data_IF_162014799932
#
_entry.id   IF_162014799932
#
_cell.length_a   1.000
_cell.length_b   1.000
_cell.length_c   1.000
_cell.angle_alpha   90.00
_cell.angle_beta   90.00
_cell.angle_gamma   90.00
#
_symmetry.space_group_name_H-M   'P 1'
#
loop_
_entity.id
_entity.type
_entity.pdbx_description
1 polymer ?
#
# COMPACT_ATOMS: atom_id res chain seq x y z
N UNK A 1 -2.40 -16.27 15.38
CA UNK A 1 -3.29 -14.75 15.69
C UNK A 1 -2.57 -14.28 16.54
N UNK A 2 -2.72 -12.50 15.95
CA UNK A 2 -2.71 -11.69 17.19
C UNK A 2 -3.23 -10.32 16.94
N UNK A 3 -4.33 -10.31 17.71
CA UNK A 3 -5.41 -9.21 17.56
C UNK A 3 -5.83 -9.01 18.94
N UNK A 4 -4.98 -8.12 20.23
CA UNK A 4 -5.60 -8.61 21.58
C UNK A 4 -6.94 -7.97 21.60
N UNK A 5 -7.31 -7.37 20.89
CA UNK A 5 -9.05 -7.14 20.91
C UNK A 5 -9.82 -8.01 21.20
N UNK A 6 -9.63 -8.64 19.52
CA UNK A 6 -10.45 -9.83 19.31
C UNK A 6 -10.63 -11.08 20.16
N UNK A 7 -8.98 -11.16 20.65
CA UNK A 7 -8.83 -12.26 21.90
C UNK A 7 -8.81 -12.48 22.58
N UNK A 8 -8.93 -11.30 23.48
CA UNK A 8 -9.24 -11.14 24.59
C UNK A 8 -10.33 -10.62 24.80
N UNK A 9 -11.53 -9.36 24.08
CA UNK A 9 -13.12 -8.84 24.31
C UNK A 9 -14.02 -9.23 23.10
N UNK A 10 -13.33 -10.05 22.47
CA UNK A 10 -14.48 -10.67 21.39
C UNK A 10 -14.07 -11.64 20.50
N UNK A 11 -13.49 -12.99 21.22
CA UNK A 11 -13.20 -13.89 20.83
C UNK A 11 -13.92 -14.42 19.48
N UNK A 12 -15.44 -14.44 19.79
CA UNK A 12 -16.14 -15.43 18.80
C UNK A 12 -16.20 -13.92 17.55
N UNK A 13 -15.21 -13.17 17.39
CA UNK A 13 -16.00 -11.86 16.51
C UNK A 13 -14.86 -12.18 15.41
N UNK A 14 -13.54 -13.27 15.66
CA UNK A 14 -12.77 -13.26 14.30
C UNK A 14 -12.94 -13.48 12.98
N UNK A 15 -12.44 -12.55 12.15
CA UNK A 15 -13.14 -12.94 10.88
C UNK A 15 -14.91 -12.52 10.34
N UNK A 16 -15.37 -11.88 11.50
CA UNK A 16 -16.47 -11.66 10.93
C UNK A 16 -16.74 -10.53 10.41
N UNK A 17 -16.33 -9.23 10.76
CA UNK A 17 -16.20 -8.12 9.71
C UNK A 17 -14.93 -7.49 9.00
N UNK A 18 -14.85 -8.28 7.77
CA UNK A 18 -14.16 -8.16 6.84
C UNK A 18 -14.47 -6.71 6.17
N UNK A 19 -14.62 -6.08 6.17
CA UNK A 19 -15.43 -4.86 5.09
C UNK A 19 -14.71 -3.85 6.51
N UNK A 20 -15.28 -4.07 7.53
CA UNK A 20 -14.55 -2.61 8.61
C UNK A 20 -13.82 -3.32 9.53
N UNK A 21 -13.34 -3.92 9.77
CA UNK A 21 -12.83 -4.93 10.75
C UNK A 21 -11.06 -4.95 10.86
N UNK A 22 -10.69 -4.92 10.02
CA UNK A 22 -8.94 -4.79 10.21
C UNK A 22 -8.35 -5.26 10.31
N UNK A 23 -8.75 -6.82 10.12
CA UNK A 23 -7.79 -7.72 10.91
C UNK A 23 -6.55 -8.09 9.91
N UNK A 24 -7.38 -8.13 9.06
CA UNK A 24 -5.95 -8.43 8.48
C UNK A 24 -4.91 -7.29 7.74
N UNK A 25 -5.77 -6.23 7.94
CA UNK A 25 -4.82 -5.19 7.81
C UNK A 25 -3.42 -4.75 8.59
N UNK A 26 -4.21 -5.09 9.55
CA UNK A 26 -3.21 -4.92 10.98
C UNK A 26 -2.33 -6.21 11.48
N UNK A 27 -2.60 -7.32 10.81
CA UNK A 27 -1.92 -8.51 10.24
C UNK A 27 -0.28 -8.07 9.41
N UNK A 28 -0.83 -7.78 8.00
CA UNK A 28 0.00 -6.56 7.23
C UNK A 28 0.76 -5.97 7.95
N UNK A 29 1.05 -4.92 7.93
CA UNK A 29 1.58 -4.39 9.06
C UNK A 29 2.54 -5.05 9.71
N UNK A 30 1.81 -5.17 11.00
CA UNK A 30 2.34 -6.42 11.76
C UNK A 30 3.98 -7.19 10.63
N UNK A 31 3.77 -8.22 9.56
CA UNK A 31 4.19 -8.20 8.37
C UNK A 31 5.71 -8.02 8.32
N UNK A 32 5.06 -6.52 7.91
CA UNK A 32 5.99 -5.20 7.31
C UNK A 32 6.65 -5.57 8.45
N UNK A 33 6.45 -5.24 9.44
CA UNK A 33 7.69 -3.99 10.46
C UNK A 33 8.46 -5.72 11.04
N UNK A 34 7.85 -6.52 10.85
CA UNK A 34 8.45 -8.29 11.03
C UNK A 34 9.79 -8.06 10.02
N UNK A 35 9.33 -7.88 9.23
CA UNK A 35 10.45 -8.22 8.11
C UNK A 35 11.43 -6.75 8.19
N UNK A 36 11.34 -5.77 8.13
CA UNK A 36 11.99 -4.61 8.52
C UNK A 36 12.96 -4.84 9.36
N UNK A 37 12.14 -4.82 10.63
CA UNK A 37 12.88 -5.41 12.15
C UNK A 37 13.93 -6.05 11.76
N UNK A 38 13.88 -6.96 11.70
CA UNK A 38 14.83 -8.44 11.36
C UNK A 38 15.87 -8.46 9.73
N UNK A 39 15.83 -7.81 9.23
CA UNK A 39 16.26 -6.76 8.32
C UNK A 39 17.41 -6.13 9.02
N UNK A 40 17.04 -4.92 9.76
CA UNK A 40 17.80 -3.93 10.36
C UNK A 40 18.64 -4.53 11.73
N UNK A 41 17.66 -5.43 12.47
CA UNK A 41 18.93 -6.33 13.38
C UNK A 41 18.86 -6.92 13.65
N UNK A 42 18.77 -8.25 12.72
CA UNK A 42 19.10 -9.79 12.70
C UNK A 42 18.53 -10.47 13.91
N UNK A 43 17.35 -9.66 14.11
CA UNK A 43 16.48 -10.09 15.17
C UNK A 43 15.34 -10.83 14.87
N UNK A 44 14.90 -12.13 15.22
CA UNK A 44 13.72 -13.16 14.70
C UNK A 44 12.55 -13.08 15.03
N UNK A 45 12.26 -12.68 16.58
CA UNK A 45 11.49 -12.93 17.50
C UNK A 45 10.08 -12.58 16.82
N UNK A 46 10.48 -11.20 16.66
CA UNK A 46 8.72 -11.01 15.58
C UNK A 46 8.71 -11.37 14.07
N UNK A 47 9.57 -11.94 13.45
CA UNK A 47 8.90 -12.46 12.23
C UNK A 47 8.48 -14.00 12.62
N UNK A 48 9.03 -14.76 13.84
CA UNK A 48 8.66 -15.57 14.37
C UNK A 48 7.09 -15.46 14.48
N UNK A 49 6.46 -14.34 15.57
CA UNK A 49 5.18 -14.23 15.34
C UNK A 49 4.63 -13.64 14.02
N UNK A 50 4.84 -12.90 13.11
CA UNK A 50 4.07 -12.65 12.16
C UNK A 50 3.96 -13.88 11.37
N UNK A 51 4.85 -14.75 11.18
CA UNK A 51 4.76 -15.93 10.67
C UNK A 51 3.82 -17.26 11.32
N UNK A 52 4.16 -17.16 12.09
CA UNK A 52 2.56 -18.01 13.05
C UNK A 52 1.11 -16.92 12.57
N UNK A 53 1.12 -15.77 12.60
CA UNK A 53 0.09 -15.44 12.14
C UNK A 53 -0.09 -15.39 10.66
N UNK A 54 0.47 -15.34 9.69
CA UNK A 54 0.78 -15.90 8.47
C UNK A 54 -0.30 -16.94 8.64
N UNK A 55 0.49 -18.19 8.77
CA UNK A 55 0.27 -19.90 8.84
C UNK A 55 -1.51 -19.64 9.03
N UNK A 56 -1.64 -18.61 10.34
CA UNK A 56 -3.11 -18.71 10.64
C UNK A 56 -3.99 -18.25 9.67
N UNK A 57 -3.74 -17.29 8.51
CA UNK A 57 -4.39 -16.69 7.67
C UNK A 57 -4.67 -17.41 6.62
N UNK A 58 -3.39 -18.37 6.55
CA UNK A 58 -3.14 -19.17 5.62
C UNK A 58 -3.97 -20.40 5.59
N UNK A 59 -4.31 -21.03 6.80
CA UNK A 59 -5.19 -21.83 7.32
C UNK A 59 -6.69 -21.70 7.47
N UNK A 60 -7.27 -20.29 7.47
CA UNK A 60 -8.70 -19.78 7.66
C UNK A 60 -8.85 -19.28 6.43
N UNK A 61 -8.32 -19.08 5.21
CA UNK A 61 -8.17 -18.40 3.66
C UNK A 61 -8.05 -19.11 2.70
N UNK A 62 -8.42 -19.08 1.40
CA UNK A 62 -8.16 -20.01 0.17
C UNK A 62 -9.43 -20.75 0.02
N UNK A 63 -9.12 -21.18 -1.55
CA UNK A 63 -10.20 -21.92 -1.60
C UNK A 63 -10.76 -23.09 -1.28
N UNK A 64 -11.98 -23.71 -0.77
CA UNK A 64 -12.95 -24.34 0.12
C UNK A 64 -12.90 -23.83 1.76
N UNK A 65 -12.45 -22.50 1.82
CA UNK A 65 -11.97 -21.89 3.16
C UNK A 65 -13.01 -20.62 2.75
N UNK A 66 -12.89 -19.52 3.85
CA UNK A 66 -12.99 -17.83 3.73
C UNK A 66 -12.57 -17.65 2.54
N UNK A 67 -13.43 -17.14 1.81
CA UNK A 67 -13.22 -15.88 0.66
C UNK A 67 -13.22 -14.64 0.51
N UNK A 68 -13.43 -14.13 1.61
CA UNK A 68 -13.58 -12.76 1.73
C UNK A 68 -11.90 -12.06 2.07
N UNK A 69 -11.56 -11.27 0.88
CA UNK A 69 -10.26 -10.05 1.17
C UNK A 69 -11.15 -9.39 2.40
N UNK A 70 -9.86 -8.52 2.62
CA UNK A 70 -9.46 -7.43 3.63
C UNK A 70 -10.38 -6.28 3.11
N UNK A 71 -11.49 -5.45 3.87
CA UNK A 71 -11.91 -4.06 3.19
C UNK A 71 -10.70 -2.55 2.89
N UNK A 72 -10.04 -3.52 3.90
CA UNK A 72 -8.93 -2.57 3.68
C UNK A 72 -7.43 -3.51 3.33
N UNK A 73 -7.21 -2.84 2.13
CA UNK A 73 -6.01 -3.74 2.00
C UNK A 73 -4.49 -3.51 2.22
N UNK A 74 -3.62 -4.55 2.28
CA UNK A 74 -2.58 -4.13 2.85
C UNK A 74 -1.29 -5.48 3.04
N UNK A 75 -2.52 -6.94 3.47
CA UNK A 75 -2.60 -7.90 3.73
C UNK A 75 -1.22 -8.62 2.47
N UNK A 76 -2.02 -8.39 0.94
CA UNK A 76 -1.51 -8.78 -0.07
C UNK A 76 -0.24 -8.38 -0.63
N UNK A 77 0.22 -6.85 -0.24
CA UNK A 77 1.62 -6.58 -0.27
C UNK A 77 2.96 -7.30 1.19
N UNK A 78 2.17 -7.20 2.07
CA UNK A 78 2.91 -7.61 3.17
C UNK A 78 2.81 -8.92 3.05
N UNK A 79 2.50 -10.54 2.51
CA UNK A 79 2.17 -11.76 2.21
C UNK A 79 3.37 -11.78 1.46
N UNK A 80 3.56 -10.93 0.26
CA UNK A 80 4.49 -11.36 -0.80
C UNK A 80 5.88 -10.79 -0.14
N UNK A 81 5.74 -10.12 0.43
CA UNK A 81 7.18 -9.15 1.20
C UNK A 81 7.83 -10.60 2.04
N UNK A 82 7.01 -11.29 2.78
CA UNK A 82 6.67 -12.18 3.66
C UNK A 82 7.35 -13.10 3.62
N UNK A 83 6.65 -13.75 2.33
CA UNK A 83 7.07 -14.99 1.12
C UNK A 83 8.58 -14.99 0.72
N UNK A 84 8.95 -13.71 0.31
CA UNK A 84 10.79 -13.08 -0.07
C UNK A 84 11.13 -13.79 0.92
N UNK A 85 11.19 -12.87 2.11
CA UNK A 85 12.14 -12.73 2.92
C UNK A 85 12.08 -14.02 3.42
N UNK A 86 11.33 -14.97 3.30
CA UNK A 86 11.53 -16.17 4.22
C UNK A 86 11.38 -17.53 3.56
N UNK A 87 11.50 -17.19 2.12
CA UNK A 87 11.45 -18.08 1.20
C UNK A 87 10.28 -19.31 0.86
N UNK A 88 9.48 -19.15 1.60
CA UNK A 88 8.09 -19.22 1.24
C UNK A 88 7.01 -18.86 0.59
N UNK A 89 7.01 -19.45 -0.41
CA UNK A 89 6.28 -19.51 -1.71
C UNK A 89 4.86 -19.45 -1.27
N UNK A 90 4.09 -20.38 -0.32
CA UNK A 90 2.35 -20.75 0.27
C UNK A 90 2.20 -18.31 0.73
N UNK A 91 3.10 -17.90 1.25
CA UNK A 91 2.28 -16.55 1.20
C UNK A 91 2.26 -15.71 0.01
N UNK A 92 3.09 -15.66 -0.59
CA UNK A 92 2.71 -15.04 -1.98
C UNK A 92 1.40 -15.96 -2.90
N UNK A 93 1.15 -17.01 -2.61
CA UNK A 93 0.02 -17.57 -2.91
C UNK A 93 -1.09 -17.27 -2.66
N UNK A 94 -0.86 -17.07 -1.41
CA UNK A 94 -2.35 -16.54 -0.41
C UNK A 94 -2.49 -15.16 -0.98
N UNK A 95 -1.26 -14.31 -0.73
CA UNK A 95 -1.76 -12.88 -1.70
C UNK A 95 -1.84 -13.10 -2.76
N UNK A 96 -1.88 -13.67 -3.82
CA UNK A 96 -2.46 -13.64 -4.74
C UNK A 96 -4.06 -14.27 -4.93
N UNK A 97 -4.02 -15.17 -4.01
CA UNK A 97 -5.63 -15.42 -3.71
C UNK A 97 -6.58 -13.93 -3.33
N UNK A 98 -6.16 -13.40 -2.32
CA UNK A 98 -7.01 -12.04 -1.86
C UNK A 98 -6.84 -10.92 -2.90
N UNK A 99 -6.25 -11.04 -4.29
CA UNK A 99 -5.88 -10.43 -5.41
C UNK A 99 -7.02 -10.51 -5.98
N UNK A 100 -7.21 -12.08 -6.05
CA UNK A 100 -8.08 -12.27 -7.07
C UNK A 100 -9.39 -12.57 -6.68
N UNK A 101 -9.80 -12.31 -5.74
CA UNK A 101 -11.43 -12.48 -4.62
C UNK A 101 -11.13 -11.29 -4.68
N UNK A 102 -10.76 -10.14 -4.87
CA UNK A 102 -11.22 -8.96 -5.09
C UNK A 102 -12.10 -8.49 -6.51
N UNK A 103 -13.01 -7.91 -6.07
CA UNK A 103 -14.61 -7.99 -7.25
C UNK A 103 -15.56 -9.70 -7.24
N UNK A 104 -14.66 -10.56 -6.51
CA UNK A 104 -15.63 -11.74 -6.76
C UNK A 104 -16.64 -11.39 -6.36
N UNK A 105 -17.86 -12.42 -6.26
CA UNK A 105 -19.20 -12.78 -5.61
C UNK A 105 -19.71 -13.73 -5.86
N UNK A 106 -18.53 -14.83 -6.36
CA UNK A 106 -18.67 -16.33 -6.14
C UNK A 106 -18.71 -16.74 -4.69
N UNK A 107 -19.42 -16.93 -3.80
CA UNK A 107 -19.85 -17.32 -2.51
C UNK A 107 -19.37 -16.16 -1.25
N UNK A 108 -19.31 -14.92 -1.96
CA UNK A 108 -19.19 -14.13 -0.76
C UNK A 108 -20.36 -12.77 -1.31
N UNK A 109 -20.27 -11.61 -0.70
CA UNK A 109 -20.90 -10.24 -0.85
C UNK A 109 -19.68 -9.14 -1.17
N UNK A 110 -19.67 -8.51 -2.30
CA UNK A 110 -18.89 -7.58 -2.51
C UNK A 110 -19.02 -6.65 -1.73
N UNK A 111 -17.86 -5.82 -1.34
CA UNK A 111 -17.48 -4.86 -0.32
C UNK A 111 -18.24 -3.53 -1.46
N UNK A 112 -18.13 -3.60 -2.44
CA UNK A 112 -18.71 -2.41 -3.80
C UNK A 112 -17.45 -1.29 -3.78
N UNK A 113 -17.75 -0.20 -4.68
CA UNK A 113 -16.59 0.69 -5.13
C UNK A 113 -16.07 1.16 -4.17
N UNK A 114 -16.40 1.32 -2.68
CA UNK A 114 -15.41 1.90 -1.35
C UNK A 114 -14.18 1.32 -1.83
N UNK A 115 -14.13 -0.22 -1.85
CA UNK A 115 -12.88 -0.98 -1.67
C UNK A 115 -12.86 -1.65 -2.43
N UNK A 116 -12.83 -0.98 -3.61
CA UNK A 116 -12.45 -1.67 -4.81
C UNK A 116 -13.01 -2.89 -5.26
N UNK A 117 -14.25 -3.53 -4.59
CA UNK A 117 -14.96 -4.84 -5.01
C UNK A 117 -15.88 -4.76 -5.62
N UNK A 118 -15.95 -3.93 -6.67
CA UNK A 118 -17.24 -3.77 -7.77
C UNK A 118 -16.88 -4.22 -8.45
N UNK A 119 -15.74 -4.80 -8.91
CA UNK A 119 -15.66 -5.53 -10.44
C UNK A 119 -13.94 -6.01 -10.31
N UNK A 120 -13.82 -7.97 -10.65
CA UNK A 120 -12.63 -8.42 -11.07
C UNK A 120 -11.38 -7.48 -11.14
N UNK A 121 -10.59 -7.50 -10.37
CA UNK A 121 -9.21 -6.23 -10.37
C UNK A 121 -8.47 -6.59 -11.97
N UNK A 122 -9.36 -7.89 -12.32
CA UNK A 122 -8.27 -8.20 -13.74
C UNK A 122 -9.33 -7.20 -14.73
N UNK A 123 -10.26 -7.50 -14.66
CA UNK A 123 -11.30 -6.07 -15.44
C UNK A 123 -11.18 -4.76 -15.04
N UNK A 124 -11.07 -4.02 -14.25
CA UNK A 124 -10.60 -2.80 -13.55
C UNK A 124 -9.91 -1.71 -14.86
N UNK A 125 -10.47 -0.77 -14.73
CA UNK A 125 -9.57 0.41 -15.59
C UNK A 125 -9.77 1.59 -15.34
N UNK A 126 -11.08 1.61 -14.13
CA UNK A 126 -10.89 3.05 -14.02
C UNK A 126 -10.72 3.13 -12.36
N UNK A 127 -9.69 4.43 -11.51
CA UNK A 127 -9.85 3.95 -10.14
C UNK A 127 -11.06 4.78 -9.47
N UNK A 128 -11.44 4.48 -8.43
CA UNK A 128 -12.70 4.37 -7.79
C UNK A 128 -12.29 4.45 -6.29
N UNK A 129 -13.57 4.38 -5.55
CA UNK A 129 -13.66 4.55 -4.28
C UNK A 129 -12.58 5.30 -3.26
N UNK A 130 -12.61 4.66 -2.13
CA UNK A 130 -11.12 5.35 -1.34
C UNK A 130 -10.19 5.40 -1.47
N UNK A 131 -9.35 6.27 -1.38
CA UNK A 131 -8.16 6.36 -2.13
C UNK A 131 -7.20 5.50 -1.81
N UNK A 132 -6.61 5.26 -0.34
CA UNK A 132 -5.80 4.62 0.36
C UNK A 132 -5.66 3.15 -0.10
N UNK A 133 -7.12 2.68 0.37
CA UNK A 133 -7.18 1.61 0.10
C UNK A 133 -6.99 0.68 -1.39
N UNK A 134 -7.39 2.27 -2.35
CA UNK A 134 -6.91 1.42 -4.12
C UNK A 134 -5.55 1.63 -4.17
N UNK A 135 -4.58 2.82 -3.65
CA UNK A 135 -3.29 2.54 -3.46
C UNK A 135 -2.89 0.71 -3.06
N UNK A 136 -3.10 0.73 -2.09
CA UNK A 136 -2.79 -0.55 -1.04
C UNK A 136 -3.01 -1.84 -1.98
N UNK A 137 -4.54 -2.04 -2.30
CA UNK A 137 -4.62 -2.65 -3.42
C UNK A 137 -3.87 -3.03 -4.56
N UNK A 138 -3.72 -1.59 -5.38
CA UNK A 138 -2.96 -1.99 -6.71
C UNK A 138 -1.46 -1.73 -6.23
N UNK A 139 -0.68 -1.62 -5.32
CA UNK A 139 0.49 -2.30 -4.80
C UNK A 139 0.73 -3.77 -4.42
N UNK A 140 -0.20 -4.26 -3.73
CA UNK A 140 -0.13 -5.94 -3.57
C UNK A 140 -0.46 -6.36 -4.72
N UNK A 141 -0.91 -5.94 -6.20
CA UNK A 141 -1.34 -6.16 -7.50
C UNK A 141 -0.51 -6.06 -8.13
N UNK A 142 0.55 -5.01 -7.60
CA UNK A 142 1.54 -4.91 -8.57
C UNK A 142 2.54 -6.09 -7.47
N UNK A 143 2.62 -5.87 -6.47
CA UNK A 143 4.16 -7.24 -6.32
C UNK A 143 3.33 -8.56 -6.52
N UNK A 144 2.33 -9.12 -6.48
CA UNK A 144 1.44 -10.58 -7.27
C UNK A 144 2.14 -10.68 -8.72
N UNK A 145 1.84 -9.83 -9.10
CA UNK A 145 1.98 -9.09 -11.08
C UNK A 145 4.00 -9.91 -11.05
N UNK A 146 4.67 -9.01 -10.04
CA UNK A 146 5.75 -9.26 -10.44
C UNK A 146 6.35 -10.42 -9.99
N UNK A 147 6.16 -10.93 -8.73
CA UNK A 147 6.67 -12.28 -8.14
C UNK A 147 6.16 -13.57 -8.86
N UNK A 148 4.75 -13.56 -9.54
CA UNK A 148 4.13 -14.28 -10.34
C UNK A 148 4.42 -14.45 -11.97
N UNK A 149 4.86 -12.98 -12.32
CA UNK A 149 5.34 -12.82 -14.01
C UNK A 149 3.81 -12.70 -14.53
N UNK A 150 2.66 -12.16 -13.69
CA UNK A 150 1.42 -12.12 -14.66
C UNK A 150 1.25 -10.69 -15.05
N UNK A 151 1.01 -10.82 -16.46
CA UNK A 151 0.96 -9.64 -17.05
C UNK A 151 -0.34 -9.42 -16.94
N UNK A 152 -1.19 -10.62 -16.99
CA UNK A 152 -2.46 -10.32 -16.87
C UNK A 152 -3.20 -9.32 -15.17
N UNK A 153 -1.91 -9.41 -14.72
CA UNK A 153 -2.10 -8.08 -13.45
C UNK A 153 -1.53 -6.74 -13.83
N UNK A 154 -0.89 -6.61 -14.43
CA UNK A 154 -0.12 -5.55 -15.00
C UNK A 154 -0.46 -4.54 -15.88
N UNK A 155 -1.06 -5.28 -16.94
CA UNK A 155 -1.89 -4.50 -17.99
C UNK A 155 -3.01 -3.82 -17.03
N UNK A 156 -4.11 -4.31 -16.47
CA UNK A 156 -5.50 -3.38 -15.67
C UNK A 156 -4.61 -2.43 -14.93
N UNK A 157 -3.42 -2.94 -14.14
CA UNK A 157 -3.01 -2.08 -13.28
C UNK A 157 -2.22 -0.62 -14.40
N UNK A 158 -1.54 -0.69 -14.93
CA UNK A 158 -1.63 0.33 -15.81
C UNK A 158 -2.37 1.48 -16.65
N UNK A 159 -3.73 0.07 -16.80
CA UNK A 159 -5.21 1.35 -17.40
C UNK A 159 -5.59 1.96 -16.13
N UNK A 160 -5.78 1.51 -15.16
CA UNK A 160 -5.89 2.07 -13.72
C UNK A 160 -5.26 2.99 -13.39
N UNK A 161 -3.88 3.14 -13.83
CA UNK A 161 -2.69 3.96 -13.45
C UNK A 161 -3.14 5.43 -14.54
N UNK A 162 -3.14 5.03 -16.11
CA UNK A 162 -3.46 6.03 -16.91
C UNK A 162 -4.78 7.24 -16.11
N UNK A 163 -5.94 6.40 -15.69
CA UNK A 163 -6.87 6.73 -15.52
C UNK A 163 -6.85 7.84 -13.99
N UNK A 164 -6.38 7.87 -13.27
CA UNK A 164 -5.78 8.03 -12.05
C UNK A 164 -4.89 9.24 -12.67
N UNK A 165 -3.41 9.18 -13.29
CA UNK A 165 -2.64 10.07 -13.48
C UNK A 165 -3.39 11.42 -14.37
N UNK A 166 -3.72 10.88 -15.59
CA UNK A 166 -4.79 11.92 -16.83
C UNK A 166 -5.38 12.55 -16.10
N UNK A 167 -6.63 12.11 -15.19
CA UNK A 167 -7.89 12.18 -14.45
C UNK A 167 -8.02 12.88 -13.32
N UNK A 168 -7.39 12.65 -12.26
CA UNK A 168 -7.74 12.50 -10.70
C UNK A 168 -6.90 12.43 -10.11
N UNK A 169 -5.57 13.23 -10.59
CA UNK A 169 -4.45 13.71 -9.94
C UNK A 169 -4.43 15.37 -9.48
N UNK A 170 -4.02 15.92 -8.39
CA UNK A 170 -3.76 17.06 -8.36
C UNK A 170 -2.48 17.55 -9.10
N UNK A 171 -1.95 18.80 -9.40
CA UNK A 171 -0.96 19.63 -9.71
C UNK A 171 -0.08 19.08 -8.24
N UNK A 172 -0.67 19.17 -7.28
CA UNK A 172 0.82 19.22 -5.91
C UNK A 172 1.17 17.28 -5.57
N UNK A 173 0.20 16.33 -6.77
CA UNK A 173 0.39 15.05 -6.28
C UNK A 173 -0.41 14.38 -6.15
N UNK A 174 -1.24 15.36 -4.95
CA UNK A 174 -2.70 14.47 -4.24
C UNK A 174 -3.43 13.82 -4.71
N UNK A 175 -4.31 12.71 -4.16
CA UNK A 175 -5.53 12.64 -4.81
C UNK A 175 -6.27 12.16 -3.97
N UNK A 176 -7.66 11.86 -4.35
CA UNK A 176 -9.08 11.74 -3.99
C UNK A 176 -9.70 13.29 -3.51
N UNK A 177 -10.41 13.80 -4.17
CA UNK A 177 -11.29 14.85 -4.38
C UNK A 177 -11.90 14.84 -3.34
N UNK A 178 -13.00 13.81 -2.68
CA UNK A 178 -13.88 14.05 -1.79
C UNK A 178 -13.64 13.34 -0.61
N UNK A 179 -13.99 14.49 0.62
CA UNK A 179 -14.17 13.72 2.01
C UNK A 179 -15.23 13.04 2.33
N UNK A 180 -16.52 12.60 1.50
CA UNK A 180 -17.37 11.84 1.87
C UNK A 180 -17.21 10.80 1.98
N UNK A 181 -16.48 9.83 1.01
CA UNK A 181 -15.80 8.89 0.22
C UNK A 181 -14.13 8.55 0.67
N UNK A 182 -13.59 9.54 1.16
CA UNK A 182 -11.86 9.56 1.57
C UNK A 182 -11.45 9.30 0.29
N UNK A 183 -11.95 9.93 -0.81
CA UNK A 183 -11.57 9.06 -2.16
C UNK A 183 -11.71 9.67 -3.47
N UNK A 184 -12.07 8.97 -4.24
CA UNK A 184 -12.48 9.32 -5.95
C UNK A 184 -13.80 9.74 -6.04
N UNK A 185 -13.87 10.52 -7.11
CA UNK A 185 -14.83 11.00 -8.15
C UNK A 185 -15.03 11.25 -9.56
N UNK A 186 -16.07 11.65 -9.84
CA UNK A 186 -15.54 11.33 -11.42
C UNK A 186 -13.98 12.29 -11.68
N UNK A 187 -14.03 11.99 -13.13
CA UNK A 187 -12.69 12.54 -13.98
C UNK A 187 -12.59 14.13 -13.98
N UNK A 188 -12.01 14.51 -13.31
CA UNK A 188 -11.48 16.00 -13.51
C UNK A 188 -12.58 16.74 -12.78
N UNK A 189 -12.76 16.35 -12.06
CA UNK A 189 -13.53 16.93 -10.30
C UNK A 189 -12.40 16.79 -9.30
N UNK A 190 -11.83 18.49 -9.70
CA UNK A 190 -10.75 18.51 -8.54
C UNK A 190 -10.62 19.73 -8.19
N UNK A 191 -11.59 19.86 -6.98
CA UNK A 191 -11.56 21.30 -6.36
C UNK A 191 -10.70 21.56 -5.40
N UNK A 192 -10.22 22.59 -5.53
CA UNK A 192 -9.01 22.93 -4.70
C UNK A 192 -9.18 23.37 -3.12
N UNK A 193 -10.72 24.08 -2.70
CA UNK A 193 -10.69 24.08 -1.38
C UNK A 193 -11.55 22.98 -0.57
N UNK A 194 -12.16 21.87 -1.17
CA UNK A 194 -12.79 20.48 -0.79
C UNK A 194 -12.10 19.31 -1.36
N UNK A 195 -10.94 19.80 -1.30
CA UNK A 195 -9.66 18.60 -1.98
C UNK A 195 -9.33 17.85 -0.90
N UNK A 196 -9.26 16.67 -0.73
CA UNK A 196 -9.59 15.81 0.42
C UNK A 196 -8.05 15.62 0.60
N UNK A 197 -7.14 14.63 -0.46
CA UNK A 197 -5.68 14.55 -0.71
C UNK A 197 -5.24 14.24 0.21
N UNK A 198 -5.64 12.66 0.99
CA UNK A 198 -4.75 12.46 2.20
C UNK A 198 -3.56 12.13 1.72
N UNK A 199 -3.02 12.27 3.20
CA UNK A 199 -1.73 11.98 3.19
C UNK A 199 -1.39 10.98 2.96
N UNK A 200 -1.74 9.60 4.06
CA UNK A 200 -2.04 8.29 3.23
C UNK A 200 -2.16 7.87 1.63
N UNK A 201 -2.72 8.22 1.03
CA UNK A 201 -3.27 8.37 0.00
C UNK A 201 -1.39 8.91 -0.66
N UNK A 202 -1.16 9.85 -0.52
CA UNK A 202 0.08 10.31 -1.17
C UNK A 202 1.23 9.26 -0.64
N UNK A 203 1.78 9.00 0.59
CA UNK A 203 1.99 7.57 0.27
C UNK A 203 1.96 5.99 -0.03
N UNK A 204 0.71 5.98 -0.25
CA UNK A 204 0.52 5.05 -1.22
C UNK A 204 0.65 5.09 -2.97
N UNK A 205 0.21 6.02 -3.25
CA UNK A 205 1.13 6.62 -4.33
C UNK A 205 2.56 6.59 -4.84
N UNK A 206 3.25 6.63 -3.91
CA UNK A 206 4.66 6.43 -4.02
C UNK A 206 4.78 4.81 -3.48
N UNK A 207 3.97 4.38 -2.91
CA UNK A 207 4.15 2.40 -2.45
C UNK A 207 4.09 1.92 -4.11
N UNK A 208 3.26 2.17 -4.94
CA UNK A 208 2.16 1.87 -5.70
C UNK A 208 3.34 1.86 -6.64
N UNK A 209 3.37 3.37 -7.12
CA UNK A 209 4.34 3.85 -8.21
C UNK A 209 5.80 3.21 -8.27
N UNK A 210 6.43 3.34 -7.41
CA UNK A 210 7.86 2.14 -6.86
C UNK A 210 7.88 0.96 -7.34
N UNK A 211 6.77 0.23 -6.77
CA UNK A 211 6.59 -1.01 -7.19
C UNK A 211 6.40 -1.10 -9.22
N UNK A 212 5.02 -0.58 -9.65
CA UNK A 212 5.50 -0.15 -11.05
C UNK A 212 6.91 -0.42 -11.75
N UNK A 213 7.40 0.83 -11.08
CA UNK A 213 9.10 0.77 -11.49
C UNK A 213 9.88 -0.50 -11.22
N UNK A 214 10.01 -1.03 -10.23
CA UNK A 214 10.78 -2.19 -9.77
C UNK A 214 10.13 -3.77 -11.19
N UNK A 215 8.63 -3.71 -10.95
CA UNK A 215 8.17 -4.86 -12.36
C UNK A 215 8.68 -3.97 -13.70
N UNK A 216 9.06 -3.14 -14.17
CA UNK A 216 8.96 -2.59 -15.51
C UNK A 216 10.01 -1.72 -15.83
N UNK A 217 10.72 -1.17 -15.00
CA UNK A 217 11.50 -0.16 -15.21
C UNK A 217 11.36 0.88 -15.68
N UNK A 218 10.13 1.65 -16.19
CA UNK A 218 9.37 2.55 -16.52
C UNK A 218 10.28 4.14 -15.96
N UNK A 219 10.37 5.03 -16.47
CA UNK A 219 10.63 6.34 -15.72
C UNK A 219 9.28 7.20 -15.39
N UNK A 220 8.28 7.52 -16.32
CA UNK A 220 6.80 7.95 -15.95
C UNK A 220 6.30 7.63 -14.88
N UNK A 221 6.64 6.06 -14.04
CA UNK A 221 6.14 6.13 -12.62
C UNK A 221 7.01 6.75 -11.53
N UNK A 222 8.46 7.03 -11.76
CA UNK A 222 9.06 7.67 -11.39
C UNK A 222 9.08 9.11 -10.96
N UNK A 223 8.29 9.90 -12.03
CA UNK A 223 8.37 11.50 -12.12
C UNK A 223 6.84 10.88 -10.86
N UNK A 224 6.04 10.45 -10.71
CA UNK A 224 5.31 10.18 -9.40
C UNK A 224 5.83 10.35 -8.52
N UNK A 225 6.61 9.24 -7.80
CA UNK A 225 7.53 8.91 -7.09
C UNK A 225 8.12 10.14 -6.58
N UNK A 226 8.85 11.17 -7.23
CA UNK A 226 9.26 12.14 -7.44
C UNK A 226 8.70 13.19 -6.94
N UNK A 227 7.54 13.39 -7.27
CA UNK A 227 6.65 14.27 -7.29
C UNK A 227 6.01 14.12 -5.62
N UNK A 228 5.56 13.10 -5.35
CA UNK A 228 4.71 12.61 -3.79
C UNK A 228 6.10 13.00 -2.65
N UNK A 229 7.36 12.64 -3.35
CA UNK A 229 8.36 12.71 -2.28
C UNK A 229 8.78 14.57 -2.00
N UNK A 230 8.45 14.97 -3.19
CA UNK A 230 8.86 16.51 -2.57
C UNK A 230 7.48 17.02 -2.90
N UNK A 231 6.68 17.11 -2.61
CA UNK A 231 5.43 17.66 -2.33
C UNK A 231 3.82 16.58 -1.59
N UNK A 232 3.82 16.03 -1.99
CA UNK A 232 2.31 15.34 -1.71
C UNK A 232 2.43 14.83 -0.19
N UNK A 233 3.68 14.14 -0.08
CA UNK A 233 4.10 13.19 1.37
C UNK A 233 4.57 14.50 2.04
N UNK A 234 5.35 15.53 2.40
CA UNK A 234 6.13 16.56 3.15
C UNK A 234 4.55 17.45 3.57
N UNK A 235 3.91 17.51 2.53
CA UNK A 235 2.56 18.84 3.22
C UNK A 235 1.77 18.19 4.13
N UNK A 236 1.78 17.28 4.37
CA UNK A 236 1.43 16.38 5.84
C UNK A 236 1.81 16.65 6.46
N UNK A 237 3.09 16.89 6.97
CA UNK A 237 4.35 17.54 7.90
C UNK A 237 4.33 18.62 8.38
N UNK A 238 4.17 19.00 9.30
CA UNK A 238 5.22 21.03 10.04
C UNK A 238 6.43 20.55 9.89
N UNK A 239 7.43 22.06 9.38
CA UNK A 239 8.66 22.03 9.24
C UNK A 239 8.84 21.59 10.83
N UNK A 240 8.58 21.76 11.89
CA UNK A 240 9.07 21.30 13.40
C UNK A 240 8.74 19.73 13.56
N UNK A 241 8.11 19.21 12.70
CA UNK A 241 7.91 17.69 13.04
C UNK A 241 6.96 17.37 14.02
N UNK A 242 6.59 17.98 14.68
CA UNK A 242 5.53 17.83 15.38
C UNK A 242 3.81 17.93 15.38
N UNK A 243 3.17 18.09 14.15
CA UNK A 243 1.75 18.67 13.93
C UNK A 243 1.78 18.15 12.17
N UNK A 244 0.75 17.40 12.09
CA UNK A 244 0.20 17.11 10.83
C UNK A 244 -0.85 17.24 10.43
N UNK A 245 -0.83 17.04 8.82
CA UNK A 245 -2.33 17.05 7.91
C UNK A 245 -2.60 15.58 8.13
N UNK A 246 -4.18 15.39 7.93
CA UNK A 246 -4.84 14.31 7.46
C UNK A 246 -5.38 14.47 5.71
N UNK A 247 -6.30 15.45 5.74
CA UNK A 247 -6.65 15.54 4.36
C UNK A 247 -5.51 17.26 3.86
N UNK A 248 -5.15 17.44 2.83
CA UNK A 248 -4.51 18.33 2.32
C UNK A 248 -5.26 19.31 0.90
N UNK A 249 -6.37 20.12 1.56
CA UNK A 249 -6.59 21.49 0.33
C UNK A 249 -5.43 21.88 0.04
N UNK A 250 -6.01 22.53 -1.43
CA UNK A 250 -4.87 23.21 -2.08
C UNK A 250 -5.49 24.65 -2.27
N UNK A 251 -6.08 24.99 -1.46
CA UNK A 251 -6.70 26.73 -0.74
C UNK A 251 -7.44 26.56 0.40
N UNK A 252 -6.91 27.49 1.06
CA UNK A 252 -7.73 27.61 2.47
C UNK A 252 -7.79 28.92 3.02
N UNK A 253 -8.96 29.40 3.51
CA UNK A 253 -8.86 30.57 4.13
C UNK A 253 -8.18 31.06 5.20
N UNK A 254 -7.87 30.18 5.68
CA UNK A 254 -7.23 30.21 7.27
C UNK A 254 -7.71 29.28 8.27
N UNK A 255 -8.67 28.32 7.88
CA UNK A 255 -9.84 27.35 9.07
C UNK A 255 -8.62 26.21 8.87
N UNK A 256 -8.22 25.93 8.03
CA UNK A 256 -7.49 24.49 8.14
C UNK A 256 -5.51 24.76 8.46
N UNK A 257 -5.46 23.80 9.77
CA UNK A 257 -4.74 23.80 10.50
C UNK A 257 -3.22 22.34 10.68
N UNK A 258 -2.59 22.42 10.73
CA UNK A 258 -2.20 21.04 11.31
C UNK A 258 -1.88 20.61 12.95
N UNK A 259 -2.56 19.52 13.01
CA UNK A 259 -3.30 19.39 14.43
C UNK A 259 -1.53 18.33 15.10
N UNK A 260 -1.47 18.45 16.08
CA UNK A 260 -0.47 17.66 16.82
C UNK A 260 -0.88 15.53 17.04
N UNK A 261 -2.17 15.35 16.73
CA UNK A 261 -2.21 14.00 16.59
C UNK A 261 -3.74 14.09 16.34
N UNK A 262 -4.51 12.95 15.46
CA UNK A 262 -5.75 12.24 15.08
C UNK A 262 -5.76 10.96 16.27
N UNK A 263 -7.50 11.17 16.36
CA UNK A 263 -7.96 10.18 16.81
C UNK A 263 -7.70 8.46 15.75
N UNK A 264 -7.87 8.73 14.59
CA UNK A 264 -7.51 7.82 13.62
C UNK A 264 -5.68 8.34 13.48
N UNK A 265 -4.69 8.11 13.73
CA UNK A 265 -3.64 7.92 13.68
C UNK A 265 -2.81 7.61 12.43
N UNK A 266 -3.37 7.17 11.49
CA UNK A 266 -2.89 6.65 9.96
C UNK A 266 -1.49 7.41 9.20
N UNK A 267 -2.06 8.54 9.40
CA UNK A 267 -1.26 9.63 8.39
C UNK A 267 0.27 10.17 9.19
N UNK A 268 0.10 10.62 10.97
CA UNK A 268 1.43 10.45 11.12
C UNK A 268 2.24 9.07 11.36
N UNK A 269 1.47 7.92 11.65
CA UNK A 269 2.23 6.75 11.71
C UNK A 269 2.63 6.66 10.13
N UNK A 270 2.44 6.59 9.28
CA UNK A 270 2.53 6.47 7.83
C UNK A 270 3.43 7.45 7.42
N UNK A 271 3.58 8.68 7.73
CA UNK A 271 4.75 9.72 8.08
C UNK A 271 6.06 8.84 8.63
N UNK A 272 6.10 8.01 9.81
CA UNK A 272 6.94 8.12 10.56
C UNK A 272 7.81 6.92 9.84
N UNK A 273 6.63 5.65 9.20
CA UNK A 273 7.12 4.79 8.83
C UNK A 273 8.46 4.95 7.41
N UNK A 274 7.55 6.05 6.92
CA UNK A 274 7.61 6.08 5.20
C UNK A 274 9.39 7.27 5.57
N UNK A 275 9.39 8.04 6.13
CA UNK A 275 10.61 9.23 6.00
C UNK A 275 12.02 8.43 6.27
N UNK A 276 12.13 7.62 6.87
CA UNK A 276 12.99 6.59 7.55
C UNK A 276 14.02 5.73 6.16
N UNK A 277 12.45 5.04 5.44
CA UNK A 277 12.71 4.30 4.61
C UNK A 277 13.08 5.21 3.01
N UNK A 278 13.02 6.20 2.76
CA UNK A 278 13.67 7.12 1.52
C UNK A 278 14.62 6.89 1.10
N UNK A 279 15.39 6.35 1.79
CA UNK A 279 17.26 5.76 1.07
C UNK A 279 16.85 4.35 0.09
N UNK A 280 15.51 3.76 0.21
CA UNK A 280 15.40 2.28 -0.93
C UNK A 280 15.04 3.57 -2.05
N UNK A 281 14.24 4.49 -2.47
CA UNK A 281 13.65 4.92 -3.51
C UNK A 281 14.82 5.40 -4.63
N UNK A 282 15.73 5.47 -3.65
CA UNK A 282 16.87 6.44 -4.50
C UNK A 282 17.87 5.35 -5.62
N UNK A 283 17.94 4.15 -5.37
CA UNK A 283 18.53 3.17 -6.40
C UNK A 283 17.78 2.04 -6.44
N UNK A 284 17.84 1.47 -7.46
CA UNK A 284 17.50 -0.02 -7.89
C UNK A 284 18.62 -0.61 -8.93
N UNK A 285 18.44 -2.16 -8.43
CA UNK A 285 19.23 -2.86 -9.40
C UNK A 285 18.47 -3.54 -9.92
N UNK A 286 19.17 -4.29 -11.17
CA UNK A 286 18.72 -5.42 -12.24
C UNK A 286 19.75 -6.38 -12.47
N UNK A 287 20.00 -6.98 -13.11
CA UNK A 287 20.82 -7.96 -13.37
C UNK A 287 22.52 -7.54 -14.12
N UNK A 288 22.28 -6.44 -14.93
CA UNK A 288 23.59 -5.80 -15.43
C UNK A 288 23.08 -4.64 -15.50
N UNK A 289 22.32 -3.84 -14.41
CA UNK A 289 22.20 -2.31 -14.59
C UNK A 289 21.90 -1.81 -13.21
N UNK A 290 22.37 -0.64 -12.96
CA UNK A 290 21.60 0.15 -12.30
C UNK A 290 21.45 1.57 -12.30
N UNK A 291 19.84 1.74 -11.84
CA UNK A 291 19.28 3.01 -12.05
C UNK A 291 19.12 3.64 -10.76
N UNK A 292 19.72 4.95 -10.89
CA UNK A 292 19.56 5.86 -10.36
C UNK A 292 17.85 6.69 -10.47
N UNK A 293 17.08 6.49 -9.43
CA UNK A 293 15.78 6.51 -9.31
C UNK A 293 15.35 8.02 -9.25
N UNK A 294 16.22 8.75 -8.31
CA UNK A 294 16.08 10.46 -7.64
C UNK A 294 17.24 10.77 -7.14
N UNK A 295 17.31 11.91 -7.82
CA UNK A 295 18.79 12.69 -7.98
C UNK A 295 19.12 13.33 -6.34
N UNK A 296 19.03 12.38 -5.56
CA UNK A 296 19.52 12.60 -4.18
C UNK A 296 20.23 12.72 -3.52
N UNK A 297 21.36 13.78 -3.12
CA UNK A 297 23.13 13.64 -2.64
C UNK A 297 22.95 12.27 -1.33
N UNK A 298 23.82 11.18 -2.10
CA UNK A 298 23.42 9.88 -1.09
C UNK A 298 24.88 9.18 -1.69
N UNK A 299 25.29 7.76 -1.19
CA UNK A 299 26.13 7.05 -1.00
C UNK A 299 25.93 5.94 -1.27
N UNK A 300 25.65 5.05 -2.13
CA UNK A 300 25.69 3.28 -2.57
C UNK A 300 27.17 2.51 -2.54
N UNK A 301 27.05 1.73 -1.56
CA UNK A 301 28.34 0.40 -1.71
C UNK A 301 27.52 -0.68 -2.54
N UNK A 302 28.05 -0.99 -4.10
CA UNK A 302 27.51 -1.74 -4.74
C UNK A 302 28.62 -3.37 -4.49
N UNK A 303 29.38 -3.29 -3.80
CA UNK A 303 29.98 -4.20 -3.31
C UNK A 303 29.15 -5.21 -2.44
N UNK A 304 28.47 -4.81 -1.57
CA UNK A 304 27.32 -5.83 -0.96
C UNK A 304 26.48 -6.92 -1.44
N UNK A 305 25.88 -6.02 -3.00
CA UNK A 305 25.37 -6.87 -3.53
C UNK A 305 25.57 -8.26 -4.22
N UNK A 306 26.73 -8.22 -4.51
CA UNK A 306 27.60 -9.36 -5.34
C UNK A 306 27.64 -10.39 -3.95
N UNK A 307 27.76 -10.38 -2.76
CA UNK A 307 28.07 -11.64 -1.80
C UNK A 307 26.33 -12.04 -1.30
N UNK A 308 25.27 -11.79 -1.75
CA UNK A 308 24.22 -12.47 -1.65
C UNK A 308 23.23 -12.81 -2.71
N UNK A 309 24.32 -13.29 -4.26
CA UNK A 309 23.34 -13.99 -5.35
C UNK A 309 24.34 -15.27 -5.58
N UNK A 310 24.85 -15.87 -4.54
CA UNK A 310 25.25 -17.17 -4.68
C UNK A 310 24.72 -18.14 -3.33
N UNK A 311 23.73 -18.49 -3.44
CA UNK A 311 23.13 -19.67 -2.73
C UNK A 311 21.55 -19.70 -3.53
#
# INVERSE_FOLDING_TARGET
YLNTYVQLVKPAERWKDMAHGHELYCAGHLMEAAVAYTRATGKELLLEVARKFAERIDADFGPGKRLDPCGHPEIELALVELGRFTGEPRFAKLARFFVDQRGSTQGRTSFGEYAQDHRLVREQTEIVGHAVRAMYLYSGMADVAAYFRDETLLRPSFAIWRDLIETKTYVTGGIGSSAANEGFTKAYDLPNDTAYCETCASIGMLLWNHRLFLATGRSDVLDVVEKELYNGIPSGLALAGDRFFYGNPLASRGDHERVPWFDCSCCPTNLARTLPSVGQYVYATGPERLYVALFAQSRADRKSTRLNSSH
#
